data_IF_693780590597
#
_entry.id   IF_693780590597
#
_cell.length_a   1.000
_cell.length_b   1.000
_cell.length_c   1.000
_cell.angle_alpha   90.00
_cell.angle_beta   90.00
_cell.angle_gamma   90.00
#
_symmetry.space_group_name_H-M   'P 1'
#
loop_
_entity.id
_entity.type
_entity.pdbx_description
1 polymer ?
#
# COMPACT_ATOMS: atom_id res chain seq x y z
N UNK A 1 1.94 17.65 22.86
CA UNK A 1 3.32 16.97 22.54
C UNK A 1 4.41 17.40 21.69
N UNK A 2 3.63 16.48 20.74
CA UNK A 2 4.42 15.57 19.33
C UNK A 2 4.81 17.03 18.46
N UNK A 3 3.48 17.62 18.07
CA UNK A 3 4.53 18.60 17.45
C UNK A 3 5.15 19.69 18.04
N UNK A 4 5.13 19.78 19.12
CA UNK A 4 6.35 20.75 20.03
C UNK A 4 7.74 20.05 20.09
N UNK A 5 7.51 18.66 20.10
CA UNK A 5 8.96 17.85 19.97
C UNK A 5 9.14 17.63 18.09
N UNK A 6 8.56 17.61 17.30
CA UNK A 6 9.26 17.69 15.86
C UNK A 6 9.27 19.23 15.72
N UNK A 7 9.43 20.44 16.39
CA UNK A 7 9.62 21.70 16.08
C UNK A 7 10.92 21.69 16.88
N UNK A 8 11.14 21.27 18.16
CA UNK A 8 12.01 20.97 18.81
C UNK A 8 13.16 19.98 18.36
N UNK A 9 13.08 18.80 17.23
CA UNK A 9 13.84 18.32 16.41
C UNK A 9 14.68 19.32 15.63
N UNK A 10 13.14 20.10 14.77
CA UNK A 10 13.66 20.99 13.42
C UNK A 10 14.72 21.90 13.73
N UNK A 11 14.55 22.53 15.20
CA UNK A 11 15.07 23.67 15.65
C UNK A 11 16.66 23.34 15.67
N UNK A 12 16.73 22.24 16.40
CA UNK A 12 18.63 21.68 16.46
C UNK A 12 18.77 21.02 15.13
N UNK A 13 18.36 20.53 14.74
CA UNK A 13 18.77 19.98 12.77
C UNK A 13 17.47 19.82 11.82
N UNK A 14 17.48 21.15 11.35
CA UNK A 14 16.64 21.09 10.20
C UNK A 14 16.63 20.42 9.07
N UNK A 15 18.43 19.87 8.63
CA UNK A 15 18.72 18.77 7.30
C UNK A 15 18.01 17.46 7.68
N UNK A 16 18.01 16.76 8.49
CA UNK A 16 17.23 15.57 8.83
C UNK A 16 16.01 15.60 8.82
N UNK A 17 15.16 14.68 8.18
CA UNK A 17 13.70 14.52 7.96
C UNK A 17 13.21 14.31 9.09
N UNK A 18 11.85 14.25 10.20
CA UNK A 18 11.42 13.45 10.90
C UNK A 18 10.65 12.83 10.44
N UNK A 19 10.33 11.36 10.88
CA UNK A 19 9.67 10.13 10.24
C UNK A 19 8.82 9.61 11.83
N UNK A 20 7.38 10.01 11.60
CA UNK A 20 6.49 9.60 12.73
C UNK A 20 5.31 8.56 11.81
N UNK A 21 5.78 7.23 12.36
CA UNK A 21 4.48 6.35 12.87
C UNK A 21 3.65 6.19 14.02
N UNK A 22 2.43 6.17 12.94
CA UNK A 22 0.94 6.05 13.86
C UNK A 22 0.52 4.56 13.73
N UNK A 23 -0.25 4.89 14.76
CA UNK A 23 -0.88 3.29 15.03
C UNK A 23 -1.76 2.85 14.08
N UNK A 24 -2.76 1.46 14.03
CA UNK A 24 -3.73 1.04 13.32
C UNK A 24 -4.97 1.78 13.07
N UNK A 25 -5.10 2.81 14.06
CA UNK A 25 -6.00 3.43 14.55
C UNK A 25 -6.33 4.62 13.03
N UNK A 26 -4.73 4.72 12.35
CA UNK A 26 -5.50 5.74 10.74
C UNK A 26 -6.49 4.96 9.94
N UNK A 27 -6.39 3.62 9.92
CA UNK A 27 -7.04 2.73 9.00
C UNK A 27 -8.27 2.01 9.66
N UNK A 28 -8.14 1.94 11.01
CA UNK A 28 -8.93 0.90 11.79
C UNK A 28 -9.85 1.72 13.00
N UNK A 29 -11.16 2.15 12.85
CA UNK A 29 -11.86 2.87 13.18
C UNK A 29 -12.40 2.02 14.61
N UNK A 30 -12.58 0.94 14.81
CA UNK A 30 -12.46 0.69 16.12
C UNK A 30 -11.55 0.65 17.04
N UNK A 31 -10.19 1.28 16.61
CA UNK A 31 -9.19 1.31 17.44
C UNK A 31 -8.78 2.64 17.47
N UNK A 32 -9.08 3.31 18.72
CA UNK A 32 -8.70 4.64 18.76
C UNK A 32 -7.89 5.38 19.31
N UNK A 33 -6.51 4.25 19.63
CA UNK A 33 -5.13 4.55 20.07
C UNK A 33 -5.24 4.18 21.46
N UNK A 34 -3.72 4.18 22.29
CA UNK A 34 -3.24 3.86 23.26
C UNK A 34 -3.95 4.82 24.33
N UNK A 35 -4.08 4.26 25.68
CA UNK A 35 -4.63 5.09 26.56
C UNK A 35 -5.54 5.44 26.47
N UNK A 36 -6.71 5.50 27.75
CA UNK A 36 -8.30 5.88 28.21
C UNK A 36 -8.62 6.73 27.59
N UNK A 37 -7.62 8.14 27.20
CA UNK A 37 -8.38 9.39 26.43
C UNK A 37 -8.09 9.31 25.16
N UNK A 38 -7.89 8.34 24.40
CA UNK A 38 -7.24 8.24 23.06
C UNK A 38 -7.97 8.71 22.02
N UNK A 39 -8.12 9.35 21.16
CA UNK A 39 -9.45 9.86 20.19
C UNK A 39 -8.86 9.60 18.73
N UNK A 40 -9.87 9.45 17.90
CA UNK A 40 -9.34 9.68 16.42
C UNK A 40 -8.94 10.93 16.05
N UNK A 41 -9.66 11.73 16.19
CA UNK A 41 -9.38 13.08 16.10
C UNK A 41 -7.71 13.69 16.31
N UNK A 42 -7.19 12.88 17.29
CA UNK A 42 -5.75 13.30 18.03
C UNK A 42 -4.67 12.65 16.41
N UNK A 43 -4.96 12.24 15.59
CA UNK A 43 -4.24 12.00 14.55
C UNK A 43 -4.14 12.78 13.48
N UNK A 44 -5.37 13.98 13.38
CA UNK A 44 -5.13 15.69 12.94
C UNK A 44 -3.66 16.28 13.40
N UNK A 45 -3.63 16.49 14.24
CA UNK A 45 -2.95 16.99 15.51
C UNK A 45 -1.93 16.44 15.06
N UNK A 46 -1.43 14.58 15.25
CA UNK A 46 -0.23 14.05 15.66
C UNK A 46 0.81 14.35 13.64
N UNK A 47 -0.22 14.50 12.58
CA UNK A 47 0.16 14.62 11.16
C UNK A 47 0.76 15.74 11.21
N UNK A 48 0.93 16.66 12.29
CA UNK A 48 1.40 18.01 11.53
C UNK A 48 2.61 17.93 12.27
N UNK A 49 3.31 17.03 13.35
CA UNK A 49 4.15 16.77 13.86
C UNK A 49 5.52 15.96 13.03
N UNK A 50 5.49 16.31 12.06
CA UNK A 50 6.29 15.25 11.11
C UNK A 50 7.10 15.81 9.60
N UNK A 51 8.05 15.01 8.90
CA UNK A 51 8.45 15.51 7.41
C UNK A 51 7.89 14.55 6.76
N UNK A 52 7.42 13.39 6.90
CA UNK A 52 7.00 11.91 6.46
C UNK A 52 6.25 11.58 7.76
N UNK A 53 4.91 10.63 7.11
CA UNK A 53 4.23 10.31 7.94
C UNK A 53 3.57 9.01 8.14
N UNK A 54 4.19 8.25 8.54
CA UNK A 54 3.77 6.34 7.79
C UNK A 54 2.91 6.47 9.25
N UNK A 55 2.40 4.67 8.78
CA UNK A 55 1.81 4.45 9.85
C UNK A 55 1.80 2.73 9.80
N UNK A 56 1.84 2.00 10.77
CA UNK A 56 1.34 0.20 10.87
C UNK A 56 -0.20 -0.08 10.83
N UNK A 57 -0.64 -1.15 10.14
CA UNK A 57 -1.95 -1.73 10.16
C UNK A 57 -1.54 -2.83 9.59
N UNK A 58 -1.93 -3.96 10.55
CA UNK A 58 -1.64 -5.49 10.61
C UNK A 58 -2.96 -6.30 10.30
N UNK A 59 -3.66 -6.63 9.17
CA UNK A 59 -4.64 -6.99 8.70
C UNK A 59 -4.83 -8.35 9.47
N UNK A 60 -3.79 -9.53 8.94
CA UNK A 60 -3.67 -10.78 9.34
C UNK A 60 -3.20 -10.51 10.55
N UNK A 61 -2.14 -9.89 11.24
CA UNK A 61 -1.61 -10.98 12.53
C UNK A 61 -2.12 -9.72 13.56
N UNK A 62 -2.46 -8.70 13.38
CA UNK A 62 -2.14 -7.95 14.64
C UNK A 62 -3.89 -6.61 14.93
N UNK A 63 -4.53 -6.48 13.78
CA UNK A 63 -6.03 -5.80 14.00
C UNK A 63 -6.68 -6.38 15.17
N UNK A 64 -6.56 -7.51 15.40
CA UNK A 64 -7.55 -8.51 16.91
C UNK A 64 -9.00 -9.17 16.30
N UNK A 65 -9.19 -9.19 14.90
CA UNK A 65 -10.26 -9.76 14.08
C UNK A 65 -10.07 -11.33 13.98
N UNK A 66 -10.92 -12.26 13.75
CA UNK A 66 -10.55 -13.37 13.49
C UNK A 66 -10.18 -13.92 12.38
N UNK A 67 -10.56 -12.72 11.21
CA UNK A 67 -10.84 -13.01 9.97
C UNK A 67 -10.13 -11.77 9.39
N UNK A 68 -8.99 -11.70 9.45
CA UNK A 68 -8.13 -10.61 9.22
C UNK A 68 -7.68 -10.40 7.79
N UNK A 69 -7.41 -11.70 7.01
CA UNK A 69 -7.51 -11.60 5.78
C UNK A 69 -8.82 -11.22 5.14
N UNK A 70 -9.59 -10.73 5.26
CA UNK A 70 -10.31 -10.02 5.26
C UNK A 70 -10.32 -8.26 4.82
N UNK A 71 -9.27 -8.11 5.58
CA UNK A 71 -8.64 -6.41 6.03
C UNK A 71 -7.79 -6.06 5.13
N UNK A 72 -7.30 -6.76 4.25
CA UNK A 72 -5.88 -6.33 3.70
C UNK A 72 -5.60 -4.98 3.23
N UNK A 73 -6.99 -4.21 2.65
CA UNK A 73 -7.76 -3.41 2.17
C UNK A 73 -7.28 -2.19 3.16
N UNK A 74 -7.08 -2.63 4.27
CA UNK A 74 -6.73 -1.58 5.47
C UNK A 74 -5.69 -0.47 5.18
N UNK A 75 -4.86 -1.02 4.31
CA UNK A 75 -3.99 -0.75 3.98
C UNK A 75 -3.72 0.57 3.04
N UNK A 76 -4.64 0.58 1.75
CA UNK A 76 -4.73 1.42 0.74
C UNK A 76 -5.48 2.54 2.11
N UNK A 77 -6.67 2.25 2.67
CA UNK A 77 -7.44 3.07 3.46
C UNK A 77 -6.36 3.83 4.32
N UNK A 78 -5.47 3.37 4.86
CA UNK A 78 -4.66 4.09 5.27
C UNK A 78 -3.95 5.29 5.04
N UNK A 79 -3.46 4.76 3.65
CA UNK A 79 -2.70 5.53 3.07
C UNK A 79 -3.57 6.71 2.21
N UNK A 80 -4.60 6.86 2.16
CA UNK A 80 -5.78 7.31 1.59
C UNK A 80 -6.04 8.87 2.44
N UNK A 81 -6.40 7.95 3.77
CA UNK A 81 -6.59 8.81 5.07
C UNK A 81 -5.37 10.00 5.49
N UNK A 82 -4.01 9.26 5.62
CA UNK A 82 -3.17 10.14 5.67
C UNK A 82 -3.03 11.62 4.50
N UNK A 83 -2.99 10.80 3.53
CA UNK A 83 -2.65 11.97 2.14
C UNK A 83 -3.99 12.72 2.73
N UNK A 84 -5.49 12.36 2.77
CA UNK A 84 -6.05 13.47 2.96
C UNK A 84 -5.75 14.32 4.43
N UNK A 85 -5.53 13.87 5.47
CA UNK A 85 -5.21 14.48 6.58
C UNK A 85 -4.28 15.55 6.43
N UNK A 86 -3.57 15.20 5.44
CA UNK A 86 -1.54 15.97 5.13
C UNK A 86 -2.06 17.16 4.16
N UNK A 87 -3.32 16.91 3.25
CA UNK A 87 -3.84 17.73 2.47
C UNK A 87 -2.70 17.49 0.88
N UNK A 88 -2.47 16.30 1.02
CA UNK A 88 -1.34 15.19 0.14
C UNK A 88 -0.18 16.77 0.64
N UNK A 89 0.29 17.51 0.89
CA UNK A 89 1.37 17.78 1.28
C UNK A 89 2.60 17.46 2.22
N UNK A 90 2.85 16.25 2.30
CA UNK A 90 3.27 15.27 3.08
C UNK A 90 3.64 13.31 2.21
N UNK A 91 5.26 13.15 2.36
CA UNK A 91 5.14 12.21 1.91
C UNK A 91 4.54 10.65 2.77
N UNK A 92 3.92 10.04 2.45
CA UNK A 92 3.49 9.03 3.09
C UNK A 92 3.85 7.21 3.17
N UNK A 93 4.58 7.20 4.11
CA UNK A 93 4.87 5.46 4.27
C UNK A 93 4.18 4.51 4.95
N UNK A 94 4.05 3.29 4.74
CA UNK A 94 3.29 2.26 4.99
C UNK A 94 4.34 0.80 5.34
N UNK A 95 3.69 0.63 6.66
CA UNK A 95 4.70 -0.64 7.47
C UNK A 95 3.92 -1.97 7.03
N UNK A 96 3.85 -2.40 6.16
CA UNK A 96 3.81 -3.94 6.14
C UNK A 96 4.24 -5.09 6.64
N UNK A 97 3.01 -5.76 7.25
CA UNK A 97 3.08 -6.87 8.03
C UNK A 97 4.07 -8.08 7.24
N UNK A 98 5.02 -8.82 7.91
CA UNK A 98 5.43 -9.80 7.77
C UNK A 98 5.41 -11.23 8.40
N UNK A 99 5.49 -11.02 9.09
CA UNK A 99 5.93 -12.12 10.52
C UNK A 99 4.11 -12.18 11.50
N UNK A 100 4.50 -13.27 12.67
CA UNK A 100 3.44 -13.36 13.46
C UNK A 100 3.67 -12.36 14.49
N UNK A 101 3.07 -11.34 15.16
CA UNK A 101 3.04 -10.72 15.88
C UNK A 101 2.80 -10.90 17.31
N UNK A 102 1.49 -11.18 17.51
CA UNK A 102 1.09 -11.34 18.93
C UNK A 102 -0.13 -12.54 18.78
N UNK A 103 -0.31 -12.52 17.36
CA UNK A 103 -1.03 -13.66 16.61
C UNK A 103 -0.70 -14.84 16.17
N UNK A 104 -1.33 -16.41 16.14
CA UNK A 104 -0.86 -17.76 15.39
C UNK A 104 -0.77 -17.33 13.94
N UNK A 105 -1.45 -16.29 13.50
CA UNK A 105 -1.53 -15.93 12.25
C UNK A 105 -0.82 -15.18 11.67
N UNK A 106 -0.15 -14.78 10.35
CA UNK A 106 0.52 -14.49 9.48
C UNK A 106 -0.05 -14.14 8.28
N UNK A 107 0.71 -13.15 7.37
CA UNK A 107 0.15 -12.89 5.96
C UNK A 107 1.03 -13.67 5.31
N UNK A 108 0.60 -13.96 4.42
CA UNK A 108 1.56 -15.19 3.47
C UNK A 108 2.35 -14.11 2.33
N UNK A 109 3.62 -14.35 1.65
CA UNK A 109 4.12 -13.47 0.45
C UNK A 109 3.27 -13.54 -0.51
N UNK A 110 2.09 -13.59 -0.57
CA UNK A 110 1.30 -12.86 -1.68
C UNK A 110 0.43 -11.82 -1.21
N UNK A 111 -0.34 -11.96 0.30
CA UNK A 111 -0.84 -10.88 0.63
C UNK A 111 0.25 -10.12 1.47
N UNK A 112 1.58 -10.15 1.31
CA UNK A 112 1.87 -9.06 1.26
C UNK A 112 2.40 -8.44 0.04
N UNK A 113 2.77 -8.73 -0.72
CA UNK A 113 2.65 -8.37 -2.28
C UNK A 113 1.45 -7.56 -2.11
N UNK A 114 0.12 -7.67 -2.16
CA UNK A 114 -1.06 -7.15 -2.23
C UNK A 114 -1.12 -5.75 -1.63
N UNK A 115 -0.71 -6.11 -0.40
CA UNK A 115 -0.59 -4.72 0.68
C UNK A 115 0.21 -3.93 0.37
N UNK A 116 1.77 -4.49 -0.09
CA UNK A 116 2.70 -3.02 -0.78
C UNK A 116 2.25 -2.41 -1.81
N UNK A 117 1.36 -3.73 -2.72
CA UNK A 117 1.11 -2.20 -3.94
C UNK A 117 -0.09 -1.84 -3.63
N UNK A 118 -1.32 -2.41 -2.91
CA UNK A 118 -2.20 -1.29 -2.28
C UNK A 118 -1.61 -0.28 -1.60
N UNK A 119 -0.88 -0.07 -0.87
CA UNK A 119 0.27 0.85 -0.28
C UNK A 119 0.68 2.01 -1.48
N UNK A 120 1.63 1.64 -2.57
CA UNK A 120 1.73 2.21 -3.71
C UNK A 120 1.25 2.85 -4.51
N UNK A 121 -0.08 2.30 -5.07
CA UNK A 121 -1.18 2.58 -5.74
C UNK A 121 -2.04 3.75 -5.18
N UNK A 122 -2.10 3.56 -3.63
CA UNK A 122 -2.73 4.61 -2.98
C UNK A 122 -2.08 5.74 -2.68
N UNK A 123 -0.91 5.81 -2.77
CA UNK A 123 0.03 6.77 -2.84
C UNK A 123 1.43 7.03 -1.96
N UNK A 124 1.54 5.56 -1.34
CA UNK A 124 2.40 5.59 -0.84
C UNK A 124 3.90 6.52 -1.18
N UNK A 125 4.64 7.14 -0.54
CA UNK A 125 6.21 7.06 -1.66
C UNK A 125 7.44 6.10 -1.00
N UNK A 126 6.93 5.22 0.11
CA UNK A 126 8.06 4.46 0.60
C UNK A 126 7.07 2.77 1.61
N UNK A 127 8.05 2.08 1.38
CA UNK A 127 7.21 0.94 2.53
C UNK A 127 8.58 0.92 3.62
N UNK A 128 7.90 0.52 4.23
CA UNK A 128 8.89 -0.33 5.89
C UNK A 128 7.73 -1.90 5.90
N UNK A 129 8.76 -2.82 6.27
CA UNK A 129 8.47 -4.05 6.42
C UNK A 129 8.73 -4.11 7.77
N UNK A 130 7.29 -4.98 8.77
CA UNK A 130 7.71 -5.60 10.00
C UNK A 130 8.49 -7.00 10.22
N UNK A 131 9.38 -6.57 10.96
CA UNK A 131 10.38 -7.81 10.54
C UNK A 131 10.07 -8.83 12.17
N UNK A 132 9.27 -8.69 13.00
CA UNK A 132 10.02 -8.92 14.30
C UNK A 132 8.42 -9.99 14.71
N UNK A 133 8.93 -10.84 15.03
CA UNK A 133 7.75 -11.84 15.57
C UNK A 133 7.81 -11.40 17.41
N UNK A 134 6.50 -11.55 18.25
CA UNK A 134 6.43 -11.51 19.70
C UNK A 134 6.38 -12.70 19.87
N UNK A 135 5.26 -13.03 19.44
CA UNK A 135 4.84 -14.71 20.21
C UNK A 135 5.20 -16.10 19.18
N UNK A 136 4.92 -16.69 19.44
CA UNK A 136 5.24 -17.74 20.89
C UNK A 136 6.57 -17.40 21.25
N UNK A 137 7.29 -16.78 20.56
CA UNK A 137 9.39 -16.42 21.21
C UNK A 137 9.44 -15.35 20.55
N UNK A 138 10.10 -14.19 21.15
CA UNK A 138 10.52 -13.03 20.36
C UNK A 138 11.63 -13.32 19.73
N UNK A 139 11.49 -12.77 18.35
CA UNK A 139 12.39 -12.72 17.27
C UNK A 139 12.60 -11.55 16.88
N UNK A 140 13.40 -10.75 16.78
CA UNK A 140 13.97 -9.19 16.77
C UNK A 140 13.99 -8.90 14.56
N UNK A 141 14.08 -10.30 14.22
CA UNK A 141 14.57 -11.01 12.75
C UNK A 141 13.70 -11.45 11.70
N UNK A 142 13.11 -12.29 12.83
CA UNK A 142 11.75 -13.48 12.63
C UNK A 142 11.36 -13.07 10.52
N UNK A 143 11.73 -12.00 9.96
CA UNK A 143 11.76 -12.14 8.57
C UNK A 143 12.30 -13.23 7.57
N UNK A 144 13.92 -12.84 8.84
CA UNK A 144 15.33 -13.45 7.62
C UNK A 144 14.78 -14.87 7.92
N UNK A 145 14.71 -15.33 9.25
CA UNK A 145 14.67 -16.92 9.67
C UNK A 145 13.44 -17.32 8.28
N UNK A 146 12.67 -16.85 7.78
CA UNK A 146 11.83 -17.42 7.41
C UNK A 146 11.80 -17.98 6.06
N UNK A 147 12.12 -18.23 4.98
CA UNK A 147 12.31 -18.94 3.67
C UNK A 147 11.52 -18.17 3.10
N UNK A 148 10.44 -18.88 3.16
CA UNK A 148 9.40 -18.41 2.35
C UNK A 148 9.12 -16.65 2.10
N UNK A 149 9.05 -16.28 3.49
CA UNK A 149 8.49 -15.06 3.53
C UNK A 149 9.69 -13.91 3.24
N UNK A 150 11.37 -14.60 3.44
CA UNK A 150 11.96 -13.89 2.84
C UNK A 150 12.40 -13.53 1.34
N UNK A 151 12.42 -14.72 0.93
CA UNK A 151 12.22 -15.32 -0.67
C UNK A 151 11.06 -14.01 -1.40
N UNK A 152 9.69 -14.10 -0.62
CA UNK A 152 8.75 -13.46 -1.16
C UNK A 152 8.91 -11.70 -1.11
N UNK A 153 9.63 -11.36 0.14
CA UNK A 153 9.86 -9.74 0.12
C UNK A 153 11.33 -9.64 -0.69
N UNK A 154 12.38 -10.64 -1.01
CA UNK A 154 12.98 -10.44 -1.73
C UNK A 154 12.87 -10.27 -3.11
N UNK A 155 11.93 -10.46 -3.56
CA UNK A 155 11.16 -10.97 -4.88
C UNK A 155 10.07 -9.71 -5.45
N UNK A 156 9.50 -9.33 -4.06
CA UNK A 156 9.03 -7.82 -4.08
C UNK A 156 9.63 -6.73 -4.04
N UNK A 157 10.56 -7.19 -3.69
CA UNK A 157 11.68 -5.72 -3.39
C UNK A 157 12.18 -5.46 -4.56
N UNK A 158 12.90 -6.62 -5.08
CA UNK A 158 13.03 -6.65 -6.92
C UNK A 158 12.10 -6.12 -8.10
N UNK A 159 10.92 -6.61 -7.72
CA UNK A 159 9.98 -5.96 -8.56
C UNK A 159 9.93 -4.53 -8.25
N UNK A 160 9.80 -3.70 -6.90
CA UNK A 160 9.30 -2.55 -6.68
C UNK A 160 10.58 -1.80 -7.13
N UNK A 161 11.80 -2.24 -6.45
CA UNK A 161 12.56 -1.62 -7.26
C UNK A 161 13.09 -1.28 -9.22
N UNK A 162 12.53 -2.45 -9.88
CA UNK A 162 13.06 -2.33 -11.12
C UNK A 162 12.09 -1.65 -11.72
N UNK A 163 10.79 -1.12 -11.31
CA UNK A 163 9.64 -0.40 -11.35
C UNK A 163 10.35 1.09 -10.68
N UNK A 164 11.15 1.24 -9.82
CA UNK A 164 11.28 2.92 -9.29
C UNK A 164 11.32 3.89 -10.29
N UNK A 165 12.08 3.90 -11.34
CA UNK A 165 11.73 5.08 -12.35
C UNK A 165 10.48 5.36 -12.68
N UNK A 166 9.57 4.13 -13.04
CA UNK A 166 8.29 4.54 -13.46
C UNK A 166 7.55 4.61 -12.28
N UNK A 167 7.68 4.25 -11.03
CA UNK A 167 6.95 4.68 -9.75
C UNK A 167 7.22 5.99 -9.45
N UNK A 168 8.34 6.50 -9.76
CA UNK A 168 8.76 7.87 -9.23
C UNK A 168 8.83 8.77 -10.11
N UNK A 169 7.82 8.74 -10.87
CA UNK A 169 7.40 9.07 -12.62
C UNK A 169 6.29 10.35 -12.29
N UNK A 170 5.82 11.47 -12.94
CA UNK A 170 4.12 12.08 -12.47
C UNK A 170 2.92 10.65 -12.98
N UNK A 171 2.23 10.91 -12.05
CA UNK A 171 1.04 10.49 -12.34
C UNK A 171 0.18 11.09 -13.22
N UNK A 172 -0.58 10.13 -14.01
CA UNK A 172 -1.38 10.69 -15.05
C UNK A 172 -2.86 10.60 -14.54
N UNK A 173 -3.06 11.54 -14.59
CA UNK A 173 -4.62 11.53 -14.12
C UNK A 173 -5.67 11.58 -15.22
N UNK A 174 -7.08 11.25 -15.12
CA UNK A 174 -8.25 10.81 -15.80
C UNK A 174 -8.48 9.43 -15.85
N UNK A 175 -7.64 8.02 -15.74
CA UNK A 175 -8.03 7.03 -15.43
C UNK A 175 -9.85 6.71 -15.41
N UNK A 176 -10.66 6.21 -16.10
CA UNK A 176 -11.72 5.55 -15.91
C UNK A 176 -11.65 4.51 -15.55
N UNK A 177 -12.53 3.53 -14.85
CA UNK A 177 -12.14 2.18 -13.93
C UNK A 177 -13.41 1.74 -13.42
N UNK A 178 -14.00 1.10 -14.07
CA UNK A 178 -15.42 0.11 -13.52
C UNK A 178 -15.02 -1.34 -12.64
N UNK A 179 -15.67 -2.16 -11.78
CA UNK A 179 -15.23 -3.46 -11.75
C UNK A 179 -16.58 -3.53 -11.55
N UNK A 180 -16.40 -5.59 -11.40
CA UNK A 180 -17.92 -6.26 -11.26
C UNK A 180 -17.45 -7.53 -10.91
N UNK A 181 -17.94 -7.62 -9.75
CA UNK A 181 -19.36 -7.01 -9.24
C UNK A 181 -18.83 -5.64 -8.31
N UNK A 182 -19.38 -4.85 -8.09
CA UNK A 182 -18.95 -3.25 -7.18
C UNK A 182 -18.68 -3.19 -6.09
N UNK A 183 -18.68 -4.13 -5.52
CA UNK A 183 -18.74 -4.49 -3.69
C UNK A 183 -17.11 -5.18 -3.88
N UNK A 184 -16.37 -5.26 -4.88
CA UNK A 184 -15.34 -5.92 -5.31
C UNK A 184 -14.41 -5.02 -5.85
N UNK A 185 -14.23 -3.62 -5.39
CA UNK A 185 -13.46 -2.65 -6.39
C UNK A 185 -12.21 -3.00 -6.73
N UNK A 186 -12.01 -2.13 -7.32
CA UNK A 186 -10.22 -2.13 -7.86
C UNK A 186 -9.42 -1.06 -7.49
N UNK A 187 -8.04 -0.70 -6.73
CA UNK A 187 -8.35 0.15 -6.97
C UNK A 187 -6.31 0.69 -8.38
N UNK A 188 -6.28 1.67 -8.95
CA UNK A 188 -5.48 1.73 -10.19
C UNK A 188 -4.71 3.40 -10.27
N UNK A 189 -3.93 3.40 -10.41
CA UNK A 189 -2.55 4.31 -10.71
C UNK A 189 -1.96 4.36 -12.10
N UNK A 190 -1.91 5.25 -12.73
CA UNK A 190 -1.17 5.34 -14.07
C UNK A 190 -0.58 6.11 -13.99
N UNK A 191 1.35 5.48 -14.78
CA UNK A 191 2.16 6.53 -14.51
C UNK A 191 2.55 6.89 -16.55
N UNK A 192 3.26 7.39 -16.89
CA UNK A 192 3.92 7.80 -17.71
C UNK A 192 5.24 7.91 -17.98
N UNK A 193 6.24 7.13 -18.80
CA UNK A 193 7.44 7.01 -18.34
C UNK A 193 8.45 6.31 -19.83
N UNK A 194 9.38 6.79 -20.33
CA UNK A 194 10.11 6.30 -21.29
C UNK A 194 8.86 6.18 -22.74
N UNK A 195 7.86 7.09 -22.97
CA UNK A 195 6.77 6.98 -23.81
C UNK A 195 5.68 5.95 -23.62
N UNK A 196 5.98 5.30 -22.33
CA UNK A 196 5.27 4.39 -22.18
C UNK A 196 3.90 4.63 -21.27
N UNK A 197 2.41 4.01 -21.38
CA UNK A 197 1.74 3.90 -20.20
C UNK A 197 2.22 2.98 -19.46
N UNK A 198 1.78 3.11 -18.31
CA UNK A 198 2.26 2.39 -16.90
C UNK A 198 1.20 2.15 -16.09
N UNK A 199 -0.01 1.33 -15.93
CA UNK A 199 -1.31 1.20 -15.03
C UNK A 199 -0.80 0.17 -13.88
N UNK A 200 -0.95 0.24 -13.13
CA UNK A 200 -0.83 -0.54 -12.04
C UNK A 200 -2.11 -0.71 -11.29
N UNK A 201 -2.80 -2.16 -11.08
CA UNK A 201 -4.29 -2.26 -10.49
C UNK A 201 -3.77 -3.37 -9.40
N UNK A 202 -4.96 -3.43 -8.45
CA UNK A 202 -5.00 -4.26 -7.23
C UNK A 202 -6.18 -4.34 -6.86
N UNK A 203 -7.13 -5.84 -6.83
CA UNK A 203 -8.56 -6.00 -6.53
C UNK A 203 -8.21 -5.65 -5.00
N UNK A 204 -9.15 -4.75 -4.17
CA UNK A 204 -9.28 -4.38 -2.80
C UNK A 204 -10.00 -5.80 -1.97
N UNK A 205 -10.45 -6.41 -2.38
CA UNK A 205 -11.03 -7.21 -1.36
C UNK A 205 -10.89 -9.02 -2.04
N UNK A 206 -10.90 -9.51 -0.41
CA UNK A 206 -10.81 -11.58 -0.73
C UNK A 206 -12.10 -11.61 -1.40
N UNK A 207 -12.27 -11.70 -2.78
CA UNK A 207 -13.07 -12.00 -4.08
C UNK A 207 -12.76 -11.88 -5.55
N UNK A 208 -13.41 -12.39 -6.23
CA UNK A 208 -12.97 -12.31 -7.81
C UNK A 208 -14.09 -11.24 -7.99
N UNK A 209 -13.23 -10.40 -8.82
CA UNK A 209 -13.92 -9.33 -9.96
C UNK A 209 -13.48 -8.90 -11.02
N UNK A 210 -13.82 -8.21 -11.63
CA UNK A 210 -13.60 -7.92 -13.55
C UNK A 210 -13.58 -6.62 -13.64
N UNK A 211 -12.13 -6.07 -13.89
CA UNK A 211 -12.37 -4.47 -14.07
C UNK A 211 -12.09 -4.36 -15.75
N UNK A 212 -12.71 -2.97 -15.66
CA UNK A 212 -12.44 -1.93 -17.00
C UNK A 212 -12.00 -0.99 -16.57
N UNK A 213 -11.08 -0.68 -17.88
CA UNK A 213 -10.11 0.26 -17.75
C UNK A 213 -10.09 1.07 -19.21
N UNK A 214 -10.69 2.68 -18.81
CA UNK A 214 -10.21 3.35 -20.04
C UNK A 214 -9.37 4.43 -20.09
N UNK A 215 -8.30 4.57 -20.20
CA UNK A 215 -7.03 5.17 -20.51
C UNK A 215 -7.56 6.61 -20.40
N UNK A 216 -6.64 7.82 -20.44
CA UNK A 216 -6.97 9.05 -20.02
C UNK A 216 -6.66 9.82 -21.33
N UNK A 217 -5.66 8.84 -22.43
CA UNK A 217 -5.63 9.16 -23.94
C UNK A 217 -6.00 7.86 -24.60
N UNK A 218 -5.93 8.48 -26.12
CA UNK A 218 -6.43 7.74 -27.12
C UNK A 218 -5.20 6.74 -27.40
N UNK A 219 -5.40 4.96 -27.13
CA UNK A 219 -4.46 4.83 -27.54
C UNK A 219 -4.59 2.25 -28.04
N UNK A 220 -3.77 2.47 -28.59
CA UNK A 220 -4.09 1.30 -29.71
C UNK A 220 -2.80 0.61 -29.34
N UNK A 221 -3.32 -0.79 -29.51
CA UNK A 221 -1.73 -1.86 -28.49
C UNK A 221 -2.84 -2.69 -28.19
N UNK A 222 -1.36 -3.15 -26.87
CA UNK A 222 -1.60 -4.14 -26.16
C UNK A 222 -1.21 -3.91 -25.11
N UNK A 223 -1.91 -4.02 -23.97
CA UNK A 223 -0.94 -3.72 -22.47
C UNK A 223 -0.32 -5.44 -21.94
N UNK A 224 0.71 -4.94 -21.92
CA UNK A 224 2.00 -6.48 -21.52
C UNK A 224 1.48 -6.58 -20.12
N UNK A 225 1.13 -7.64 -19.38
CA UNK A 225 0.72 -8.00 -17.91
C UNK A 225 1.93 -8.34 -17.46
N UNK A 226 2.98 -7.80 -16.50
CA UNK A 226 4.22 -7.94 -16.99
C UNK A 226 4.44 -9.40 -15.38
N UNK A 227 5.55 -10.12 -15.80
CA UNK A 227 5.26 -11.57 -15.27
C UNK A 227 4.36 -12.53 -15.50
N UNK A 228 2.76 -11.94 -16.21
CA UNK A 228 2.10 -13.07 -16.25
C UNK A 228 2.16 -13.66 -17.81
N UNK A 229 3.18 -13.05 -18.77
CA UNK A 229 3.51 -13.72 -19.89
C UNK A 229 2.27 -13.87 -20.74
N UNK A 230 1.55 -12.66 -20.36
CA UNK A 230 -0.14 -12.75 -21.26
C UNK A 230 -0.06 -10.96 -21.40
N UNK A 231 -0.62 -10.72 -22.95
CA UNK A 231 -1.08 -9.42 -23.26
C UNK A 231 -2.76 -9.50 -23.80
N UNK A 232 -2.82 -7.98 -22.96
CA UNK A 232 -4.41 -7.60 -23.94
C UNK A 232 -4.67 -7.16 -24.72
N UNK A 233 -5.67 -6.88 -25.18
CA UNK A 233 -6.00 -5.71 -26.80
C UNK A 233 -6.61 -4.45 -26.11
N UNK A 234 -5.87 -3.81 -26.49
CA UNK A 234 -6.26 -2.26 -25.86
C UNK A 234 -7.46 -1.78 -27.13
N UNK A 235 -8.26 -1.67 -27.27
CA UNK A 235 -9.29 -0.85 -28.21
C UNK A 235 -9.99 0.37 -27.85
N UNK A 236 -9.67 1.54 -28.93
CA UNK A 236 -10.28 2.54 -28.34
C UNK A 236 -9.89 3.21 -26.84
N UNK A 237 -8.62 2.93 -26.37
CA UNK A 237 -8.30 3.51 -25.03
C UNK A 237 -8.94 2.40 -23.88
N UNK A 238 -9.98 1.27 -24.24
CA UNK A 238 -10.24 0.44 -23.19
C UNK A 238 -9.78 -0.78 -23.13
N UNK A 239 -9.43 -1.75 -22.44
CA UNK A 239 -9.56 -3.28 -21.73
C UNK A 239 -9.95 -3.38 -20.67
N UNK A 240 -10.35 -5.00 -20.34
CA UNK A 240 -10.97 -5.26 -19.27
C UNK A 240 -9.48 -6.47 -18.96
N UNK A 241 -9.50 -6.85 -17.56
CA UNK A 241 -8.98 -7.99 -17.38
C UNK A 241 -10.02 -8.34 -16.18
N UNK A 242 -9.11 -9.74 -15.27
CA UNK A 242 -9.83 -10.78 -14.22
C UNK A 242 -9.09 -10.46 -13.02
N UNK A 243 -9.67 -10.48 -11.65
CA UNK A 243 -8.91 -10.50 -10.14
C UNK A 243 -9.24 -11.06 -10.05
N UNK A 244 -8.64 -12.27 -9.48
CA UNK A 244 -8.73 -12.96 -7.94
C UNK A 244 -8.24 -12.10 -6.91
N UNK A 245 -8.75 -13.00 -5.72
CA UNK A 245 -8.28 -11.75 -4.17
C UNK A 245 -7.44 -11.21 -4.46
N UNK A 246 -7.54 -9.96 -3.25
CA UNK A 246 -6.23 -9.12 -3.63
C UNK A 246 -5.29 -8.78 -4.64
N UNK A 247 -5.47 -9.70 -6.16
CA UNK A 247 -5.01 -9.75 -7.05
C UNK A 247 -4.07 -8.36 -7.11
N UNK A 248 -2.79 -8.81 -7.71
CA UNK A 248 -2.38 -7.36 -8.74
C UNK A 248 -1.76 -7.53 -10.19
N UNK A 249 -1.94 -6.80 -10.90
CA UNK A 249 -1.61 -6.72 -12.11
C UNK A 249 -0.88 -5.53 -12.28
N UNK A 250 0.41 -5.77 -13.09
CA UNK A 250 0.95 -4.42 -13.62
C UNK A 250 1.04 -4.41 -15.29
N UNK A 251 0.79 -3.56 -15.44
CA UNK A 251 0.75 -3.26 -17.43
C UNK A 251 2.02 -2.43 -18.00
N UNK A 252 2.09 -2.56 -18.63
CA UNK A 252 2.61 -1.86 -19.76
C UNK A 252 2.27 -2.03 -20.96
N UNK A 253 1.84 -0.41 -21.75
CA UNK A 253 1.14 -0.47 -22.52
C UNK A 253 2.22 0.19 -23.91
N UNK A 254 1.84 -0.69 -24.55
CA UNK A 254 2.79 -0.84 -26.18
C UNK A 254 2.34 0.47 -26.99
#
# INVERSE_FOLDING_TARGET
EVVADYQRLKERDPSRPVLLNLGQGVANDQWRGRGSGARQDDYLTYVQGADIVSFDVYPVAGIGKPDGENYLWYVARGVERLRRWTSNRKPIWAVIETTRISSQRRATPAQVRSEAWMALISGASGLLYFAHEFKPKFNEWRLLDDPEMLAGVTALNREILGLAPVLNSPTVEGLAMESSPAEVPVAAMVKQHDGHLWLFAVGLRNAATQATFRLPQPHRGAAEVLGENRRLTVTDGCFSDSFGPYEVHLYRLD
#
